data_IF_874417205085
#
_entry.id   IF_874417205085
#
_cell.length_a   1.000
_cell.length_b   1.000
_cell.length_c   1.000
_cell.angle_alpha   90.00
_cell.angle_beta   90.00
_cell.angle_gamma   90.00
#
_symmetry.space_group_name_H-M   'P 1'
#
loop_
_entity.id
_entity.type
_entity.pdbx_description
1 polymer ?
#
# COMPACT_ATOMS: atom_id res chain seq x y z
N UNK A 1 9.66 -9.01 -20.08
CA UNK A 1 8.28 -9.57 -19.91
C UNK A 1 7.73 -10.38 -19.57
N UNK A 2 6.54 -11.09 -19.54
CA UNK A 2 5.69 -12.34 -19.39
C UNK A 2 5.25 -12.93 -20.74
N UNK A 3 5.42 -14.10 -21.19
CA UNK A 3 4.80 -14.58 -21.98
C UNK A 3 3.08 -14.29 -21.73
N UNK A 4 2.33 -14.48 -22.74
CA UNK A 4 0.62 -14.66 -22.61
C UNK A 4 0.46 -16.51 -21.81
N UNK A 5 1.33 -17.65 -22.48
CA UNK A 5 1.60 -18.85 -21.68
C UNK A 5 1.49 -19.01 -20.65
N UNK A 6 2.70 -18.06 -19.95
CA UNK A 6 2.81 -18.29 -18.28
C UNK A 6 1.50 -17.62 -17.65
N UNK A 7 0.72 -16.39 -18.46
CA UNK A 7 -0.17 -15.86 -17.62
C UNK A 7 -1.43 -16.89 -17.36
N UNK A 8 -1.60 -17.48 -18.67
CA UNK A 8 -2.71 -18.63 -18.68
C UNK A 8 -2.42 -19.85 -17.71
N UNK A 9 -1.21 -20.14 -17.90
CA UNK A 9 -0.96 -21.18 -16.70
C UNK A 9 -1.40 -20.84 -15.62
N UNK A 10 -1.49 -19.79 -14.73
CA UNK A 10 -2.06 -19.89 -13.35
C UNK A 10 -3.61 -20.16 -13.42
N UNK A 11 -3.82 -20.30 -12.03
CA UNK A 11 -5.23 -20.52 -11.61
C UNK A 11 -5.75 -19.45 -11.34
N UNK A 12 -6.74 -18.98 -12.20
CA UNK A 12 -7.79 -17.50 -11.68
C UNK A 12 -8.59 -17.90 -11.55
N UNK A 13 -9.16 -18.98 -11.01
CA UNK A 13 -10.19 -19.66 -10.50
C UNK A 13 -11.72 -19.91 -11.98
N UNK A 14 -12.25 -20.37 -11.76
CA UNK A 14 -13.20 -21.49 -12.65
C UNK A 14 -14.56 -20.53 -13.35
N UNK A 15 -14.83 -19.33 -12.12
CA UNK A 15 -16.00 -18.80 -12.73
C UNK A 15 -15.47 -17.43 -13.16
N UNK A 16 -15.89 -16.91 -14.21
CA UNK A 16 -15.61 -15.78 -15.16
C UNK A 16 -16.33 -14.71 -14.42
N UNK A 17 -17.34 -14.47 -13.52
CA UNK A 17 -18.27 -13.89 -12.93
C UNK A 17 -17.69 -13.76 -11.35
N UNK A 18 -16.59 -14.32 -10.95
CA UNK A 18 -16.40 -14.09 -9.55
C UNK A 18 -15.03 -14.18 -9.36
N UNK A 19 -14.31 -13.38 -8.42
CA UNK A 19 -12.97 -12.91 -8.11
C UNK A 19 -12.59 -14.16 -7.02
N UNK A 20 -11.77 -15.33 -7.21
CA UNK A 20 -11.17 -15.64 -6.11
C UNK A 20 -10.14 -15.01 -5.85
N UNK A 21 -10.03 -14.64 -4.78
CA UNK A 21 -8.75 -13.65 -4.49
C UNK A 21 -7.87 -14.21 -3.81
N UNK A 22 -8.26 -15.75 -2.90
CA UNK A 22 -6.69 -16.03 -2.72
C UNK A 22 -6.30 -16.58 -3.47
N UNK A 23 -6.49 -17.11 -4.78
CA UNK A 23 -6.16 -17.78 -6.15
C UNK A 23 -5.54 -16.39 -6.82
N UNK A 24 -5.68 -15.83 -6.79
CA UNK A 24 -5.78 -14.62 -7.73
C UNK A 24 -4.48 -13.68 -7.16
N UNK A 25 -4.05 -13.54 -5.31
CA UNK A 25 -3.31 -13.09 -4.91
C UNK A 25 -2.08 -14.18 -5.10
N UNK A 26 -2.19 -15.82 -4.75
CA UNK A 26 -1.20 -16.42 -4.89
C UNK A 26 -0.58 -16.15 -6.67
N UNK A 27 -1.16 -16.20 -7.25
CA UNK A 27 -1.18 -16.33 -8.77
C UNK A 27 -0.55 -14.93 -9.27
N UNK A 28 -0.80 -14.23 -8.98
CA UNK A 28 -0.14 -12.24 -9.09
C UNK A 28 1.27 -12.53 -8.36
N UNK A 29 1.22 -12.93 -7.39
CA UNK A 29 2.88 -12.94 -6.74
C UNK A 29 3.94 -13.73 -7.70
N UNK A 30 3.43 -14.69 -7.94
CA UNK A 30 4.26 -15.89 -8.16
C UNK A 30 4.73 -15.17 -10.11
N UNK A 31 4.20 -14.24 -10.42
CA UNK A 31 4.17 -13.69 -12.17
C UNK A 31 5.09 -12.42 -11.88
N UNK A 32 4.80 -11.66 -10.92
CA UNK A 32 5.32 -10.61 -10.16
C UNK A 32 6.96 -10.81 -10.16
N UNK A 33 7.80 -11.49 -8.88
CA UNK A 33 8.41 -12.17 -9.00
C UNK A 33 9.30 -12.53 -10.38
N UNK A 34 8.68 -13.40 -11.39
CA UNK A 34 9.12 -13.33 -12.52
C UNK A 34 9.39 -13.08 -13.71
N UNK A 35 8.24 -11.25 -13.74
CA UNK A 35 8.86 -10.66 -14.09
C UNK A 35 10.09 -9.59 -14.23
N UNK A 36 9.64 -9.24 -12.87
CA UNK A 36 11.02 -8.24 -11.93
C UNK A 36 12.04 -8.92 -12.21
N UNK A 37 12.21 -10.30 -12.16
CA UNK A 37 13.71 -10.84 -11.97
C UNK A 37 14.44 -10.77 -13.87
N UNK A 38 13.06 -10.37 -14.50
CA UNK A 38 13.74 -10.49 -16.37
C UNK A 38 14.03 -9.14 -16.30
N UNK A 39 13.81 -8.01 -15.83
CA UNK A 39 13.71 -6.66 -15.51
C UNK A 39 14.03 -5.40 -14.68
N UNK A 40 14.72 -6.49 -13.89
CA UNK A 40 15.33 -5.60 -12.84
C UNK A 40 16.58 -4.91 -12.89
N UNK A 41 17.41 -5.37 -13.79
CA UNK A 41 18.56 -5.25 -14.33
C UNK A 41 18.65 -3.68 -14.70
N UNK A 42 17.32 -3.54 -15.67
CA UNK A 42 16.88 -2.42 -16.84
C UNK A 42 16.16 -1.41 -15.81
N UNK A 43 15.61 -1.66 -15.37
CA UNK A 43 14.67 -0.95 -14.41
C UNK A 43 15.10 -0.62 -13.30
N UNK A 44 16.33 -0.99 -12.23
CA UNK A 44 16.53 -0.53 -10.89
C UNK A 44 16.97 0.40 -10.97
N UNK A 45 17.30 1.46 -12.11
CA UNK A 45 17.93 3.10 -12.00
C UNK A 45 16.84 3.78 -12.18
N UNK A 46 15.99 3.43 -12.69
CA UNK A 46 14.16 4.21 -12.72
C UNK A 46 13.46 4.15 -11.53
N UNK A 47 13.71 3.29 -10.99
CA UNK A 47 13.15 2.70 -9.50
C UNK A 47 13.62 3.11 -8.35
N UNK A 48 14.54 3.23 -8.26
CA UNK A 48 15.71 4.27 -7.38
C UNK A 48 15.89 5.41 -7.59
N UNK A 49 15.44 6.02 -8.40
CA UNK A 49 15.53 7.76 -8.98
C UNK A 49 13.64 7.87 -8.58
N UNK A 50 12.69 7.06 -8.86
CA UNK A 50 11.31 7.06 -8.20
C UNK A 50 11.68 7.35 -6.87
N UNK A 51 11.81 6.09 -5.98
CA UNK A 51 12.22 5.91 -4.87
C UNK A 51 12.46 7.15 -3.92
N UNK A 52 13.52 7.93 -4.47
CA UNK A 52 14.44 9.26 -3.91
C UNK A 52 13.50 10.37 -4.09
N UNK A 53 12.21 10.64 -5.29
CA UNK A 53 11.58 11.70 -5.50
C UNK A 53 10.52 11.87 -5.08
N UNK A 54 9.72 9.96 -4.72
CA UNK A 54 8.25 10.51 -4.12
C UNK A 54 8.86 9.72 -2.45
N UNK A 55 8.55 10.57 -1.98
CA UNK A 55 8.51 9.97 -0.36
C UNK A 55 7.41 8.60 0.39
N UNK A 56 6.35 9.00 -0.40
CA UNK A 56 5.10 8.23 -0.37
C UNK A 56 5.33 6.30 -0.47
N UNK A 57 6.27 6.85 -1.61
CA UNK A 57 6.56 5.77 -2.53
C UNK A 57 7.67 4.82 -1.76
N UNK A 58 8.86 5.32 -1.13
CA UNK A 58 10.02 5.14 -0.52
C UNK A 58 9.31 4.12 0.56
N UNK A 59 8.02 5.00 1.58
CA UNK A 59 7.63 4.67 2.64
C UNK A 59 6.46 3.38 2.26
N UNK A 60 5.73 3.36 1.15
CA UNK A 60 5.00 2.16 1.08
C UNK A 60 5.89 0.95 0.83
N UNK A 61 7.07 1.18 -0.64
CA UNK A 61 7.60 0.06 -0.58
C UNK A 61 8.10 -0.86 0.25
N UNK A 62 9.40 0.38 1.52
CA UNK A 62 9.62 -0.44 2.70
C UNK A 62 8.55 -1.34 3.10
N UNK A 63 7.29 -0.42 3.88
CA UNK A 63 6.45 -1.23 4.35
C UNK A 63 6.14 -2.54 4.01
N UNK A 64 5.64 -2.44 2.39
CA UNK A 64 5.44 -3.68 1.74
C UNK A 64 6.52 -4.73 1.85
N UNK A 65 8.11 -4.27 1.86
CA UNK A 65 8.73 -5.23 2.00
C UNK A 65 9.15 -5.54 3.35
N UNK A 66 9.00 -4.90 4.45
CA UNK A 66 9.15 -4.99 5.70
C UNK A 66 7.79 -5.98 6.26
N UNK A 67 6.90 -6.09 5.91
CA UNK A 67 5.44 -6.51 5.69
C UNK A 67 5.51 -8.10 5.85
N UNK A 68 6.06 -7.92 4.71
CA UNK A 68 6.79 -9.45 4.10
C UNK A 68 7.73 -10.11 5.18
N UNK A 69 8.78 -9.71 5.23
CA UNK A 69 9.85 -10.01 6.08
C UNK A 69 9.29 -10.56 7.74
N UNK A 70 8.41 -9.74 8.02
CA UNK A 70 7.81 -10.30 9.39
C UNK A 70 6.22 -11.33 9.00
N UNK A 71 5.88 -11.84 8.05
CA UNK A 71 4.97 -12.78 7.91
C UNK A 71 3.58 -12.37 8.08
N UNK A 72 3.67 -11.52 7.23
CA UNK A 72 2.52 -10.35 7.30
C UNK A 72 1.72 -9.88 8.45
N UNK A 73 2.60 -9.87 9.43
CA UNK A 73 2.22 -8.99 10.71
C UNK A 73 1.97 -7.82 10.64
N UNK A 74 1.60 -6.69 11.39
CA UNK A 74 1.13 -5.29 11.08
C UNK A 74 1.92 -4.44 11.84
N UNK A 75 2.76 -3.37 11.64
CA UNK A 75 3.37 -2.59 11.90
C UNK A 75 3.83 -2.29 13.12
N UNK A 76 2.94 -2.17 13.85
CA UNK A 76 2.91 -1.87 15.02
C UNK A 76 2.85 -3.61 16.10
N UNK A 77 3.33 -4.39 15.53
CA UNK A 77 3.73 -5.68 16.11
C UNK A 77 5.25 -5.76 15.65
N UNK A 78 6.12 -5.30 14.96
CA UNK A 78 6.94 -5.27 14.54
C UNK A 78 8.11 -5.04 15.56
N UNK A 79 9.49 -5.25 15.32
CA UNK A 79 10.43 -4.83 16.22
C UNK A 79 10.45 -3.76 16.50
N UNK A 80 10.65 -3.11 17.55
CA UNK A 80 10.14 -1.53 17.86
C UNK A 80 11.10 -0.51 17.33
N UNK A 81 12.24 -0.86 16.69
CA UNK A 81 13.46 0.04 15.89
C UNK A 81 12.74 0.42 14.56
N UNK A 82 11.63 -0.70 13.86
CA UNK A 82 11.31 -0.91 12.85
C UNK A 82 9.98 -0.10 13.01
N UNK A 83 8.87 -0.25 14.16
CA UNK A 83 7.93 0.41 14.29
C UNK A 83 8.20 1.37 14.31
N UNK A 84 8.67 2.24 15.49
CA UNK A 84 9.19 3.65 15.61
C UNK A 84 9.87 4.42 14.59
N UNK A 85 10.33 3.84 13.57
CA UNK A 85 10.87 4.05 12.34
C UNK A 85 12.52 4.87 12.25
N UNK A 86 12.90 3.84 13.42
CA UNK A 86 14.31 4.27 13.68
C UNK A 86 15.27 4.91 12.75
N UNK A 87 15.99 5.98 12.52
CA UNK A 87 16.72 6.21 10.80
C UNK A 87 17.63 4.40 10.45
N UNK A 88 18.06 4.44 11.66
CA UNK A 88 19.22 3.50 11.76
C UNK A 88 18.85 1.84 10.87
N UNK A 89 17.28 1.51 11.95
CA UNK A 89 16.40 0.78 11.83
C UNK A 89 15.83 0.59 10.00
N UNK A 90 15.98 1.71 9.39
CA UNK A 90 15.53 1.88 8.41
C UNK A 90 16.28 2.11 7.41
N UNK A 91 17.56 2.60 7.29
CA UNK A 91 18.26 2.28 6.55
C UNK A 91 18.57 1.13 6.67
N UNK A 92 19.17 0.05 7.59
CA UNK A 92 19.36 -1.45 7.42
C UNK A 92 18.78 -1.79 6.78
N UNK A 93 17.05 -1.81 6.91
CA UNK A 93 15.89 -2.34 6.30
C UNK A 93 16.36 -2.41 4.70
N UNK A 94 16.56 -1.18 4.30
CA UNK A 94 16.60 -0.75 2.86
C UNK A 94 17.42 -1.34 2.43
N UNK A 95 18.88 -1.22 2.83
CA UNK A 95 20.55 -2.20 2.31
C UNK A 95 19.62 -3.57 2.39
N UNK A 96 18.87 -4.33 3.24
CA UNK A 96 19.26 -5.84 3.54
C UNK A 96 17.66 -6.15 2.72
N UNK A 97 16.86 -5.08 2.21
CA UNK A 97 15.50 -5.77 1.57
C UNK A 97 15.60 -4.91 -0.11
N UNK A 98 16.63 -4.79 -0.57
CA UNK A 98 16.36 -3.80 -1.51
C UNK A 98 15.97 -4.12 -2.80
N UNK A 99 16.07 -5.71 -3.14
CA UNK A 99 15.59 -6.65 -4.07
C UNK A 99 13.59 -6.56 -3.91
N UNK A 100 13.12 -6.51 -2.72
CA UNK A 100 11.71 -6.59 -2.10
C UNK A 100 11.18 -5.07 -2.93
N UNK A 101 11.67 -4.01 -1.99
CA UNK A 101 11.72 -2.64 -1.86
C UNK A 101 11.36 -2.14 -3.46
N UNK A 102 12.44 -2.56 -4.09
CA UNK A 102 12.85 -2.31 -5.61
C UNK A 102 11.36 -3.32 -6.83
N UNK A 103 10.73 -4.59 -6.13
CA UNK A 103 9.93 -4.96 -6.91
C UNK A 103 8.64 -4.77 -6.31
N UNK A 104 8.28 -3.60 -5.05
CA UNK A 104 6.78 -2.96 -4.70
C UNK A 104 7.44 -1.88 -5.62
N UNK A 105 7.92 -1.13 -5.29
CA UNK A 105 8.58 0.14 -6.69
C UNK A 105 8.10 -0.32 -8.01
N UNK A 106 8.61 -1.78 -8.85
CA UNK A 106 8.44 -2.18 -10.03
C UNK A 106 6.44 -2.09 -10.00
N UNK A 107 5.99 -2.52 -9.42
CA UNK A 107 5.05 -2.61 -9.45
C UNK A 107 3.80 -1.75 -9.23
N UNK A 108 4.06 -0.62 -8.23
CA UNK A 108 3.29 0.66 -8.86
C UNK A 108 4.01 1.43 -10.20
N UNK A 109 4.92 1.56 -10.19
CA UNK A 109 5.20 1.92 -11.53
C UNK A 109 4.33 1.17 -12.66
N UNK A 110 4.74 0.14 -13.01
CA UNK A 110 3.70 -0.72 -13.66
C UNK A 110 2.01 -0.28 -13.30
N UNK A 111 1.70 -0.56 -12.61
CA UNK A 111 0.43 -0.10 -12.50
C UNK A 111 -0.12 1.03 -12.77
N UNK A 112 0.86 2.30 -12.28
CA UNK A 112 1.00 3.58 -12.96
C UNK A 112 0.57 3.74 -14.46
N UNK A 113 1.70 3.57 -14.96
CA UNK A 113 1.83 2.94 -16.10
C UNK A 113 0.95 2.26 -17.33
N UNK A 114 -0.25 1.25 -16.83
CA UNK A 114 -1.12 0.90 -17.24
C UNK A 114 -2.54 1.63 -16.83
N UNK A 115 -2.81 2.09 -15.77
CA UNK A 115 -3.78 3.36 -15.69
C UNK A 115 -3.69 4.49 -16.50
N UNK A 116 -2.57 5.39 -16.35
CA UNK A 116 -2.23 6.71 -17.41
C UNK A 116 -2.84 6.05 -18.64
N UNK A 117 -2.73 4.75 -19.19
CA UNK A 117 -3.02 4.38 -20.45
C UNK A 117 -4.87 4.25 -20.77
N UNK A 118 -5.38 3.97 -19.65
CA UNK A 118 -6.76 3.77 -19.63
C UNK A 118 -7.43 4.84 -19.46
N UNK A 119 -6.55 5.67 -18.65
CA UNK A 119 -7.30 7.33 -18.31
C UNK A 119 -7.22 7.92 -19.96
N UNK A 120 -5.68 7.82 -20.40
CA UNK A 120 -5.70 8.44 -21.82
C UNK A 120 -6.65 7.85 -22.59
N UNK A 121 -7.04 7.16 -22.90
CA UNK A 121 -8.01 6.15 -23.63
C UNK A 121 -9.46 6.78 -23.48
N UNK A 122 -9.55 6.94 -22.13
CA UNK A 122 -11.04 7.25 -21.72
C UNK A 122 -11.46 9.09 -21.79
N UNK A 123 -10.37 9.47 -21.65
CA UNK A 123 -10.53 11.24 -22.02
C UNK A 123 -10.13 11.11 -23.64
N UNK A 124 -9.44 10.45 -24.32
CA UNK A 124 -9.68 10.78 -25.77
C UNK A 124 -10.93 10.91 -26.21
N UNK A 125 -11.77 9.56 -25.93
CA UNK A 125 -13.26 9.34 -26.10
C UNK A 125 -14.35 10.50 -25.37
N UNK A 126 -14.35 11.64 -24.47
CA UNK A 126 -14.55 11.98 -23.86
C UNK A 126 -15.56 11.46 -22.33
N UNK A 127 -15.09 10.47 -21.35
CA UNK A 127 -15.15 9.91 -20.85
C UNK A 127 -14.13 10.60 -19.77
N UNK A 128 -15.07 10.76 -18.66
CA UNK A 128 -14.45 11.40 -17.35
C UNK A 128 -14.13 10.09 -16.27
N UNK A 129 -13.20 10.03 -15.66
CA UNK A 129 -13.15 9.18 -14.36
C UNK A 129 -13.40 9.68 -12.73
N UNK A 130 -14.55 9.24 -12.26
CA UNK A 130 -14.43 9.70 -11.11
C UNK A 130 -13.82 8.69 -9.88
N UNK A 131 -13.04 9.10 -9.03
CA UNK A 131 -12.58 8.37 -8.12
C UNK A 131 -13.13 8.08 -6.89
N UNK A 132 -12.86 6.96 -5.59
CA UNK A 132 -13.21 7.08 -4.37
C UNK A 132 -12.29 7.41 -3.73
N UNK A 133 -12.06 8.03 -2.76
CA UNK A 133 -11.41 8.28 -1.58
C UNK A 133 -11.94 8.22 -0.50
N UNK A 134 -11.99 6.80 0.31
CA UNK A 134 -12.12 6.69 2.00
C UNK A 134 -11.78 7.94 2.81
N UNK A 135 -12.90 8.11 3.62
CA UNK A 135 -12.17 8.76 4.72
C UNK A 135 -11.30 8.79 5.29
N UNK A 136 -11.24 7.51 6.05
CA UNK A 136 -9.88 6.54 6.76
C UNK A 136 -9.43 6.22 6.37
N UNK A 137 -8.06 5.69 6.74
CA UNK A 137 -6.90 4.79 6.18
C UNK A 137 -6.93 3.72 7.00
N UNK A 138 -6.71 2.63 6.79
CA UNK A 138 -6.59 1.37 7.78
C UNK A 138 -5.66 1.45 8.87
N UNK A 139 -5.42 0.85 9.82
CA UNK A 139 -4.88 0.97 11.03
C UNK A 139 -3.61 0.56 11.00
N UNK A 140 -3.32 -0.56 10.10
CA UNK A 140 -2.16 -1.52 9.45
C UNK A 140 -1.79 -0.78 8.04
N UNK A 141 -1.75 0.39 8.07
CA UNK A 141 -1.29 0.75 6.73
C UNK A 141 0.28 1.26 6.70
N UNK A 142 1.01 1.86 5.54
CA UNK A 142 1.83 2.54 5.45
C UNK A 142 1.78 3.89 6.05
N UNK A 143 0.45 4.38 5.31
CA UNK A 143 -0.17 5.59 5.85
C UNK A 143 0.26 5.94 7.12
N UNK A 144 -0.58 5.16 8.20
CA UNK A 144 -0.15 5.38 9.83
C UNK A 144 0.95 4.89 10.47
N UNK A 145 2.16 4.03 10.01
CA UNK A 145 2.99 3.48 10.09
C UNK A 145 4.08 4.54 9.94
N UNK A 146 4.19 5.81 8.46
CA UNK A 146 4.89 6.53 8.02
C UNK A 146 4.44 8.09 8.92
N UNK A 147 3.18 7.83 9.07
CA UNK A 147 2.80 9.45 10.05
C UNK A 147 2.29 9.55 10.56
N UNK A 148 2.64 8.89 11.80
CA UNK A 148 1.96 8.80 13.06
C UNK A 148 1.54 9.65 13.98
N UNK A 149 2.17 10.69 13.71
CA UNK A 149 1.54 12.20 14.20
C UNK A 149 0.42 12.46 13.77
N UNK A 150 0.34 12.34 13.11
CA UNK A 150 -1.56 12.56 11.95
C UNK A 150 -2.61 11.90 13.07
N UNK A 151 -2.58 10.71 13.37
CA UNK A 151 -3.12 9.79 13.76
C UNK A 151 -3.25 9.91 15.41
N UNK A 152 -4.63 9.37 15.61
CA UNK A 152 -5.16 9.52 17.35
C UNK A 152 -4.35 7.89 17.83
N UNK A 153 -3.02 8.11 18.31
CA UNK A 153 -2.44 6.32 18.72
C UNK A 153 -1.92 6.77 20.20
N UNK A 154 -1.94 5.19 20.51
CA UNK A 154 -1.41 5.53 21.94
C UNK A 154 0.28 4.61 22.03
N UNK A 155 0.95 5.07 22.66
CA UNK A 155 2.54 4.54 22.82
C UNK A 155 2.80 3.12 22.12
N UNK A 156 2.07 2.05 22.34
CA UNK A 156 1.91 0.89 21.10
C UNK A 156 1.88 0.88 19.87
N UNK A 157 1.45 2.00 19.36
CA UNK A 157 1.04 2.52 18.25
C UNK A 157 -0.48 1.82 17.66
N UNK A 158 -1.29 1.75 18.58
CA UNK A 158 -2.73 1.08 18.31
C UNK A 158 -3.49 2.33 18.10
N UNK A 159 -4.60 2.76 17.42
CA UNK A 159 -5.28 3.72 17.78
C UNK A 159 -6.16 4.06 19.04
N UNK A 160 -6.12 5.18 19.84
CA UNK A 160 -6.62 5.48 20.80
C UNK A 160 -8.16 5.30 21.04
N UNK A 161 -8.43 5.69 19.72
CA UNK A 161 -9.96 5.58 19.65
C UNK A 161 -10.13 5.19 17.95
N UNK A 162 -11.73 4.58 17.56
CA UNK A 162 -11.48 4.58 16.27
C UNK A 162 -12.99 4.63 16.03
N UNK A 163 -12.80 4.92 14.30
CA UNK A 163 -13.73 5.31 13.59
C UNK A 163 -15.29 4.75 13.52
N UNK A 164 -16.28 5.05 13.67
CA UNK A 164 -17.71 4.50 13.06
C UNK A 164 -18.82 5.44 13.63
N UNK A 165 -20.27 4.75 13.24
CA UNK A 165 -21.11 5.69 12.97
C UNK A 165 -22.12 5.10 14.33
N UNK A 166 -22.98 6.02 14.95
CA UNK A 166 -23.37 5.60 16.84
C UNK A 166 -24.75 5.24 15.89
N UNK A 167 -25.71 4.50 17.17
CA UNK A 167 -27.12 4.42 16.85
C UNK A 167 -28.20 4.54 16.05
N UNK A 168 -28.56 4.14 15.18
CA UNK A 168 -29.39 5.13 14.19
C UNK A 168 -30.95 4.10 14.24
N UNK A 169 -31.87 4.81 13.28
CA UNK A 169 -33.29 4.15 13.03
C UNK A 169 -33.09 3.50 12.44
N UNK A 170 -32.00 2.74 11.01
CA UNK A 170 -31.79 1.43 10.86
C UNK A 170 -30.88 0.81 11.49
N UNK A 171 -29.89 0.96 12.80
CA UNK A 171 -29.20 0.03 13.00
C UNK A 171 -29.10 0.48 14.33
N UNK A 172 -29.60 -0.30 15.44
CA UNK A 172 -29.57 0.17 16.68
C UNK A 172 -28.24 -0.20 17.54
N UNK A 173 -27.67 -0.80 16.86
CA UNK A 173 -25.62 -1.09 17.61
C UNK A 173 -24.69 -0.03 16.94
N UNK A 174 -25.20 1.05 16.02
CA UNK A 174 -24.55 2.15 14.67
C UNK A 174 -23.32 0.31 13.87
N UNK A 175 -22.37 1.58 13.91
CA UNK A 175 -21.03 0.37 12.96
C UNK A 175 -19.31 0.61 14.10
N UNK A 176 -19.39 -0.02 14.14
CA UNK A 176 -17.70 0.10 14.95
C UNK A 176 -16.99 -0.25 13.40
N UNK A 177 -15.98 0.53 12.77
CA UNK A 177 -15.38 0.65 11.36
C UNK A 177 -13.81 0.05 12.05
N UNK A 178 -13.07 0.71 13.01
CA UNK A 178 -12.01 0.03 13.39
C UNK A 178 -10.79 0.76 13.02
N UNK A 179 -10.95 1.49 11.99
CA UNK A 179 -9.96 3.02 11.30
C UNK A 179 -9.25 4.05 12.68
N UNK A 180 -8.32 4.25 12.16
CA UNK A 180 -7.36 5.28 13.08
C UNK A 180 -8.26 6.78 13.07
N UNK A 181 -8.68 7.25 14.37
CA UNK A 181 -8.99 8.82 14.17
C UNK A 181 -8.03 9.39 13.80
N UNK A 182 -7.77 10.54 12.70
CA UNK A 182 -7.02 11.99 13.05
C UNK A 182 -6.70 12.33 13.88
N UNK A 183 -5.83 13.26 14.09
CA UNK A 183 -5.51 14.05 15.13
C UNK A 183 -5.60 15.38 14.18
N UNK A 184 -6.60 15.64 14.27
CA UNK A 184 -7.28 17.18 13.20
C UNK A 184 -6.22 18.23 13.96
N UNK A 185 -5.90 18.36 15.15
CA UNK A 185 -5.17 19.60 15.58
C UNK A 185 -3.73 19.55 15.17
N UNK A 186 -3.05 18.03 15.34
CA UNK A 186 -1.96 18.27 14.26
C UNK A 186 -1.79 18.60 13.14
N UNK A 187 -2.67 18.02 12.53
CA UNK A 187 -2.66 18.32 10.92
C UNK A 187 -3.26 19.63 10.40
N UNK A 188 -4.06 20.31 11.66
CA UNK A 188 -4.60 21.95 11.33
C UNK A 188 -2.22 22.68 11.60
N UNK A 189 -2.20 22.46 12.77
CA UNK A 189 -0.81 22.92 12.97
C UNK A 189 0.34 22.71 12.11
N UNK A 190 0.17 21.75 10.94
CA UNK A 190 1.31 21.88 9.83
C UNK A 190 0.17 22.24 8.33
N UNK A 191 -0.94 22.54 8.47
CA UNK A 191 -1.17 22.77 7.23
C UNK A 191 -1.71 22.13 6.25
N UNK A 192 -2.27 21.41 6.91
CA UNK A 192 -2.95 20.01 6.81
C UNK A 192 -1.83 19.31 5.43
N UNK A 193 -1.00 18.96 5.71
CA UNK A 193 0.01 18.95 4.60
C UNK A 193 -0.12 17.26 4.12
N UNK A 194 -0.40 16.50 5.09
CA UNK A 194 -0.95 14.77 4.42
C UNK A 194 -2.40 14.79 3.80
N UNK A 195 -3.20 15.75 3.80
CA UNK A 195 -4.34 15.69 3.33
C UNK A 195 -3.93 16.24 1.94
#
# INVERSE_FOLDING_TARGET
>A
ALTAGEVRAIDWGADPMRVDYDRVHAGRTALWDAAFAREKASAAPALRAALAAEPWLRDYCLYMAVKEEQGGAPWYAWPQPLRDRSAAALAAALERLDDRVLLHAYLQTEFTRQWDAVRAYAHAHGVRIIGDLPMYVAPDSADVWAQPAQFRLDPDGQPSAVAGVPPDYFSADGQLWGNPLYDWDAMRADGFRWW
#
